data_IF_327099351732
#
_entry.id   IF_327099351732
#
_cell.length_a   1.000
_cell.length_b   1.000
_cell.length_c   1.000
_cell.angle_alpha   90.00
_cell.angle_beta   90.00
_cell.angle_gamma   90.00
#
_symmetry.space_group_name_H-M   'P 1'
#
loop_
_entity.id
_entity.type
_entity.pdbx_description
1 polymer ?
#
# COMPACT_ATOMS: atom_id res chain seq x y z
N UNK A 1 7.78 -9.96 -19.03
CA UNK A 1 6.98 -9.52 -19.66
C UNK A 1 7.68 -7.95 -19.80
N UNK A 2 6.93 -6.90 -21.11
CA UNK A 2 7.70 -5.58 -21.11
C UNK A 2 6.84 -4.75 -20.47
N UNK A 3 8.18 -4.06 -19.55
CA UNK A 3 7.10 -3.03 -18.05
C UNK A 3 8.30 -1.94 -17.89
N UNK A 4 7.84 -0.74 -17.52
CA UNK A 4 8.06 0.38 -16.65
C UNK A 4 8.33 -0.32 -15.40
N UNK A 5 9.32 -0.62 -14.95
CA UNK A 5 9.29 -0.74 -13.29
C UNK A 5 9.94 0.44 -12.78
N UNK A 6 9.44 1.23 -11.99
CA UNK A 6 9.83 2.77 -11.10
C UNK A 6 9.87 2.06 -9.56
N UNK A 7 11.04 2.16 -9.09
CA UNK A 7 11.55 2.12 -7.37
C UNK A 7 10.46 3.67 -7.06
N UNK A 8 10.29 3.63 -5.98
CA UNK A 8 9.42 5.36 -5.14
C UNK A 8 10.86 5.30 -3.79
N UNK A 9 12.10 5.37 -3.93
CA UNK A 9 12.68 5.81 -2.88
C UNK A 9 12.25 6.70 -1.98
N UNK A 10 12.03 6.96 -0.50
CA UNK A 10 11.07 7.58 0.61
C UNK A 10 12.25 7.32 1.75
N UNK A 11 13.21 6.87 1.17
CA UNK A 11 13.96 6.60 2.53
C UNK A 11 14.45 7.13 3.23
N UNK A 12 14.55 8.75 3.46
CA UNK A 12 14.71 10.15 4.18
C UNK A 12 13.29 10.08 4.93
N UNK A 13 12.11 10.35 4.40
CA UNK A 13 10.80 10.23 4.89
C UNK A 13 10.06 8.87 5.83
N UNK A 14 11.11 7.89 5.71
CA UNK A 14 10.82 6.64 6.54
C UNK A 14 11.82 6.87 7.62
N UNK A 15 12.89 7.69 7.97
CA UNK A 15 13.58 7.73 8.49
C UNK A 15 13.16 8.41 10.13
N UNK A 16 13.71 8.53 11.68
CA UNK A 16 12.68 8.74 12.44
C UNK A 16 11.97 7.74 13.41
N UNK A 17 10.77 8.37 14.19
CA UNK A 17 10.43 7.80 14.52
C UNK A 17 9.25 6.99 13.63
N UNK A 18 8.49 6.00 14.04
CA UNK A 18 7.35 5.20 13.39
C UNK A 18 6.09 5.99 13.08
N UNK A 19 5.60 7.16 14.17
CA UNK A 19 5.07 8.24 14.27
C UNK A 19 5.08 8.91 13.18
N UNK A 20 6.54 9.57 12.69
CA UNK A 20 6.60 10.52 12.02
C UNK A 20 6.79 9.85 10.58
N UNK A 21 7.14 8.56 10.08
CA UNK A 21 7.40 7.63 9.38
C UNK A 21 5.36 7.52 8.84
N UNK A 22 4.70 7.06 9.53
CA UNK A 22 3.34 6.76 9.36
C UNK A 22 2.75 8.50 8.77
N UNK A 23 2.99 9.35 9.17
CA UNK A 23 2.66 10.88 8.76
C UNK A 23 3.15 10.96 7.61
N UNK A 24 4.32 10.96 7.18
CA UNK A 24 5.06 11.21 6.04
C UNK A 24 5.09 10.36 4.71
N UNK A 25 4.35 9.14 5.21
CA UNK A 25 3.56 8.79 4.11
C UNK A 25 2.51 9.25 3.19
N UNK A 26 1.76 9.74 3.77
CA UNK A 26 1.12 10.97 2.79
C UNK A 26 1.63 11.94 1.95
N UNK A 27 2.52 12.14 2.46
CA UNK A 27 2.95 13.47 1.56
C UNK A 27 3.59 12.75 -0.13
N UNK A 28 4.69 11.10 0.73
CA UNK A 28 4.89 10.50 -0.50
C UNK A 28 3.66 9.81 -1.66
N UNK A 29 2.39 9.50 -0.97
CA UNK A 29 1.91 8.77 -1.99
C UNK A 29 0.79 10.30 -3.08
N UNK A 30 1.15 11.65 -2.07
CA UNK A 30 0.77 12.82 -3.09
C UNK A 30 1.86 12.91 -4.10
N UNK A 31 2.98 12.64 -3.89
CA UNK A 31 4.26 12.95 -4.95
C UNK A 31 3.72 11.88 -5.74
N UNK A 32 3.63 10.51 -5.74
CA UNK A 32 3.09 9.34 -6.50
C UNK A 32 2.14 9.96 -7.82
N UNK A 33 0.93 10.33 -7.17
CA UNK A 33 -0.46 10.70 -7.33
C UNK A 33 0.13 11.95 -8.39
N UNK A 34 0.84 13.18 -8.08
CA UNK A 34 1.43 14.02 -8.82
C UNK A 34 2.48 13.18 -9.89
N UNK A 35 3.13 12.55 -9.98
CA UNK A 35 4.02 11.50 -11.07
C UNK A 35 3.17 11.17 -11.96
N UNK A 36 1.77 10.40 -11.26
CA UNK A 36 0.95 10.02 -12.22
C UNK A 36 0.02 10.94 -13.05
N UNK A 37 -0.14 12.14 -12.22
CA UNK A 37 -1.39 12.98 -13.06
C UNK A 37 -0.52 13.81 -14.06
N UNK A 38 1.25 13.65 -14.14
CA UNK A 38 1.89 14.46 -15.41
C UNK A 38 2.50 13.48 -16.13
N UNK A 39 2.20 12.19 -15.88
CA UNK A 39 2.07 11.21 -17.18
C UNK A 39 0.75 11.13 -18.05
N UNK A 40 -0.59 11.44 -17.16
CA UNK A 40 -1.73 11.62 -17.61
C UNK A 40 -1.67 13.12 -18.59
N UNK A 41 -1.10 13.99 -18.16
CA UNK A 41 -1.32 15.48 -18.83
C UNK A 41 -0.22 15.42 -19.83
N UNK A 42 1.05 14.62 -20.24
CA UNK A 42 2.10 15.01 -21.08
C UNK A 42 2.27 13.75 -21.71
N UNK A 43 1.73 12.80 -21.28
CA UNK A 43 1.63 11.67 -22.31
C UNK A 43 0.47 10.99 -22.95
N UNK A 44 -0.73 11.39 -22.49
CA UNK A 44 -1.96 10.55 -22.18
C UNK A 44 -1.91 9.43 -21.50
N UNK A 45 -1.23 8.55 -20.95
CA UNK A 45 -1.05 7.77 -20.08
C UNK A 45 -2.02 7.54 -19.13
N UNK A 46 -2.49 6.34 -19.26
CA UNK A 46 -3.49 5.88 -18.39
C UNK A 46 -3.70 5.54 -17.27
N UNK A 47 -4.00 5.93 -16.00
CA UNK A 47 -4.00 5.11 -14.59
C UNK A 47 -4.57 4.02 -14.89
N UNK A 48 -5.58 3.58 -15.83
CA UNK A 48 -5.70 1.90 -16.21
C UNK A 48 -4.38 0.94 -16.21
N UNK A 49 -3.58 1.67 -16.94
CA UNK A 49 -2.27 1.01 -16.69
C UNK A 49 -0.92 0.91 -15.62
N UNK A 50 -1.41 1.29 -15.07
CA UNK A 50 -0.74 1.69 -13.75
C UNK A 50 -1.04 0.53 -12.47
N UNK A 51 0.03 0.19 -11.85
CA UNK A 51 -0.06 -1.09 -11.12
C UNK A 51 0.63 -0.69 -9.55
N UNK A 52 -0.02 -0.62 -8.78
CA UNK A 52 0.66 0.42 -7.62
C UNK A 52 1.29 -0.98 -6.73
N UNK A 53 2.37 -1.24 -6.21
CA UNK A 53 3.07 -2.21 -5.10
C UNK A 53 3.56 -1.28 -3.93
N UNK A 54 2.65 -2.00 -3.09
CA UNK A 54 3.60 -1.27 -1.05
C UNK A 54 3.85 -2.37 -0.86
N UNK A 55 4.86 -2.26 0.14
CA UNK A 55 4.83 -3.30 1.29
C UNK A 55 5.00 -2.56 2.34
N UNK A 56 4.81 -3.27 3.65
CA UNK A 56 4.45 -2.53 4.90
C UNK A 56 3.55 -0.93 4.78
N UNK A 57 4.29 0.30 5.51
CA UNK A 57 3.80 1.06 5.20
C UNK A 57 3.21 1.74 3.71
N UNK A 58 4.28 1.12 3.03
CA UNK A 58 4.14 1.35 1.35
C UNK A 58 2.50 1.05 0.75
N UNK A 59 2.38 0.19 1.55
CA UNK A 59 0.68 -0.45 1.27
C UNK A 59 0.26 0.96 1.05
N UNK A 60 0.16 0.96 2.29
CA UNK A 60 -1.03 2.60 3.16
C UNK A 60 -0.36 4.04 1.75
N UNK A 61 0.65 3.84 1.55
CA UNK A 61 0.99 4.89 0.59
C UNK A 61 0.66 5.06 -1.05
N UNK A 62 0.49 3.77 -1.16
CA UNK A 62 -0.08 2.92 -2.55
C UNK A 62 -1.75 3.37 -2.42
N UNK A 63 -2.56 3.16 -1.11
CA UNK A 63 -3.47 3.36 -1.10
C UNK A 63 -3.94 5.15 -1.13
N UNK A 64 -2.95 5.56 -0.15
CA UNK A 64 -3.04 7.11 -0.34
C UNK A 64 -3.28 7.86 -1.82
N UNK A 65 -2.06 7.26 -2.92
CA UNK A 65 -1.56 7.93 -4.00
C UNK A 65 -2.85 7.21 -4.92
N UNK A 66 -3.65 6.20 -5.10
CA UNK A 66 -4.71 5.59 -5.13
C UNK A 66 -6.37 6.33 -4.79
N UNK A 67 -6.10 6.53 -4.14
CA UNK A 67 -7.62 7.87 -3.65
C UNK A 67 -7.47 8.79 -3.95
N UNK A 68 -6.25 9.46 -4.46
CA UNK A 68 -5.83 10.36 -5.21
C UNK A 68 -6.45 10.66 -6.82
N UNK A 69 -5.84 9.73 -7.29
CA UNK A 69 -6.21 9.18 -8.83
C UNK A 69 -7.44 7.95 -9.08
N UNK A 70 -7.97 8.58 -9.56
CA UNK A 70 -9.10 8.29 -9.82
C UNK A 70 -9.05 6.86 -11.48
N UNK A 71 -9.32 5.65 -10.90
CA UNK A 71 -9.33 4.37 -12.24
C UNK A 71 -7.44 4.06 -12.16
N UNK A 72 -7.00 3.82 -11.16
CA UNK A 72 -5.82 3.10 -10.98
C UNK A 72 -6.15 1.58 -11.30
N UNK A 73 -5.39 0.84 -11.86
CA UNK A 73 -6.35 -0.50 -12.36
C UNK A 73 -5.66 -1.43 -11.37
N UNK A 74 -4.30 -1.52 -10.51
CA UNK A 74 -4.36 -2.28 -9.43
C UNK A 74 -3.67 -2.02 -8.73
N UNK A 75 -3.60 -1.95 -7.27
CA UNK A 75 -2.79 -2.01 -5.65
C UNK A 75 -2.66 -3.38 -5.80
N UNK A 76 -1.60 -3.64 -5.14
CA UNK A 76 -0.86 -4.77 -4.25
C UNK A 76 -0.48 -4.35 -3.21
N UNK A 77 -1.13 -5.07 -1.89
CA UNK A 77 -0.77 -4.67 -0.57
C UNK A 77 -0.06 -6.02 -0.24
N UNK A 78 1.26 -5.97 0.01
CA UNK A 78 2.09 -7.19 0.94
C UNK A 78 2.43 -6.44 2.06
N UNK A 79 1.78 -6.98 2.96
CA UNK A 79 1.80 -7.03 4.11
C UNK A 79 1.54 -5.80 5.04
N UNK A 80 0.32 -5.22 4.92
CA UNK A 80 0.12 -3.83 5.22
C UNK A 80 0.52 -3.61 6.77
N UNK A 81 0.79 -2.65 6.79
CA UNK A 81 1.10 -1.94 8.54
C UNK A 81 0.14 -2.25 9.15
N UNK A 82 -0.08 -2.61 10.51
CA UNK A 82 -0.87 -2.87 11.46
C UNK A 82 -0.72 -1.81 12.08
N UNK A 83 0.00 -1.51 12.97
CA UNK A 83 0.17 -0.24 13.94
C UNK A 83 -0.47 0.84 13.11
N UNK A 84 -1.28 1.95 13.47
CA UNK A 84 -1.70 3.07 13.43
C UNK A 84 -2.91 2.90 11.98
N UNK A 85 -2.92 2.05 11.43
CA UNK A 85 -3.83 1.93 10.39
C UNK A 85 -5.20 0.48 10.38
N UNK A 86 -4.60 -0.69 11.48
CA UNK A 86 -6.14 -1.60 12.05
C UNK A 86 -6.94 -0.75 12.68
N UNK A 87 -8.15 -0.80 12.03
CA UNK A 87 -9.30 -0.49 12.37
C UNK A 87 -9.67 0.94 12.61
N UNK A 88 -8.69 1.69 11.27
CA UNK A 88 -9.30 2.92 10.81
C UNK A 88 -9.77 2.76 9.60
N UNK A 89 -10.56 4.34 9.37
CA UNK A 89 -11.16 4.76 8.28
C UNK A 89 -10.52 4.59 7.26
N UNK A 90 -11.17 3.92 6.10
CA UNK A 90 -10.31 3.78 4.78
C UNK A 90 -9.73 5.00 4.44
N UNK A 91 -10.05 6.54 4.39
CA UNK A 91 -9.43 7.39 4.59
C UNK A 91 -8.11 7.91 4.69
N UNK A 92 -7.42 6.68 5.92
CA UNK A 92 -6.34 6.40 6.07
C UNK A 92 -5.39 4.99 5.97
N UNK A 93 -6.12 4.38 5.32
CA UNK A 93 -5.18 3.02 5.28
C UNK A 93 -5.68 2.74 3.75
N UNK A 94 -4.85 1.05 3.37
CA UNK A 94 -5.29 0.66 2.00
C UNK A 94 -6.61 -0.06 2.04
N UNK A 95 -7.53 0.13 1.13
CA UNK A 95 -9.11 -0.10 1.10
C UNK A 95 -9.38 -0.67 -0.59
N UNK A 96 -10.09 -1.34 -0.37
CA UNK A 96 -10.22 -1.84 -2.32
C UNK A 96 -10.79 -0.84 -2.89
N UNK A 97 -11.84 0.72 -2.36
CA UNK A 97 -12.17 1.89 -3.03
C UNK A 97 -10.85 2.32 -3.57
N UNK A 98 -9.51 2.27 -3.26
CA UNK A 98 -8.34 3.13 -3.56
C UNK A 98 -7.77 2.84 -4.90
N UNK A 99 -8.19 1.81 -5.85
CA UNK A 99 -8.42 1.26 -7.23
C UNK A 99 -9.46 0.00 -7.84
N UNK A 100 -9.09 -0.05 -9.14
CA UNK A 100 -10.04 -0.84 -9.68
C UNK A 100 -9.95 -2.52 -9.34
N UNK A 101 -8.74 -2.43 -9.03
CA UNK A 101 -8.40 -3.92 -7.81
C UNK A 101 -7.20 -3.94 -6.93
N UNK A 102 -7.48 -4.42 -5.99
CA UNK A 102 -6.93 -4.55 -4.72
C UNK A 102 -6.36 -5.88 -4.39
N UNK A 103 -5.44 -6.23 -4.44
CA UNK A 103 -5.13 -7.67 -4.03
C UNK A 103 -3.85 -7.66 -2.58
N UNK A 104 -4.09 -8.38 -1.36
CA UNK A 104 -3.20 -8.17 -0.15
C UNK A 104 -2.78 -9.35 -0.16
N UNK A 105 -1.86 -9.57 0.55
CA UNK A 105 -1.05 -10.54 1.11
C UNK A 105 -0.20 -10.86 2.35
N UNK A 106 -1.71 -11.17 3.59
CA UNK A 106 -1.11 -11.47 4.75
C UNK A 106 0.37 -12.70 5.23
N UNK A 107 1.21 -11.77 5.94
CA UNK A 107 2.45 -12.75 6.26
C UNK A 107 2.83 -12.60 7.34
N UNK A 108 2.49 -11.41 8.60
CA UNK A 108 2.89 -11.35 9.73
C UNK A 108 1.65 -10.50 10.36
N UNK A 109 0.39 -10.98 10.17
CA UNK A 109 -0.89 -10.53 10.56
C UNK A 109 -1.32 -10.90 12.09
N UNK A 110 -0.73 -11.07 13.00
CA UNK A 110 -0.69 -11.56 14.62
C UNK A 110 -1.44 -10.64 15.37
N UNK A 111 -2.32 -11.12 15.76
CA UNK A 111 -2.88 -10.29 17.07
C UNK A 111 -2.59 -10.59 18.35
N UNK A 112 -2.41 -9.98 19.43
CA UNK A 112 -2.45 -10.50 21.00
C UNK A 112 -2.49 -11.91 21.21
N UNK A 113 -1.72 -12.62 22.08
CA UNK A 113 -0.53 -12.59 22.32
C UNK A 113 0.89 -12.71 21.61
N UNK A 114 0.23 -12.63 20.17
CA UNK A 114 1.85 -13.29 19.18
C UNK A 114 1.92 -11.21 18.84
N UNK A 115 3.27 -10.86 18.58
CA UNK A 115 3.49 -9.47 18.04
C UNK A 115 3.58 -9.71 16.18
N UNK A 116 2.22 -9.22 15.77
CA UNK A 116 2.55 -8.97 14.53
C UNK A 116 2.64 -7.39 13.82
N UNK A 117 3.38 -7.40 13.13
CA UNK A 117 3.39 -6.02 12.49
C UNK A 117 2.84 -5.24 11.00
N UNK A 118 1.63 -6.29 10.57
CA UNK A 118 0.91 -6.52 9.40
C UNK A 118 -0.40 -6.46 10.26
N UNK A 119 -1.90 -6.12 9.44
CA UNK A 119 -3.03 -5.93 9.36
C UNK A 119 -3.24 -7.46 9.59
N UNK A 120 -4.65 -7.27 10.01
CA UNK A 120 -5.26 -8.53 10.19
C UNK A 120 -6.51 -8.80 9.43
N UNK A 121 -6.97 -7.62 9.40
CA UNK A 121 -8.23 -6.83 8.94
C UNK A 121 -8.21 -7.20 7.32
N UNK A 122 -8.87 -7.89 6.37
CA UNK A 122 -9.17 -7.35 4.75
C UNK A 122 -9.08 -6.03 4.51
N UNK A 123 -8.20 -5.88 3.58
CA UNK A 123 -8.19 -4.57 2.88
C UNK A 123 -8.21 -4.46 1.49
N UNK A 124 -8.59 -5.67 0.95
CA UNK A 124 -8.58 -5.94 -0.43
C UNK A 124 -9.80 -6.52 -1.23
N UNK A 125 -9.64 -6.29 -2.56
CA UNK A 125 -10.86 -7.35 -3.35
C UNK A 125 -10.91 -8.46 -2.72
N UNK A 126 -9.18 -9.08 -2.70
CA UNK A 126 -8.73 -10.43 -2.82
C UNK A 126 -7.95 -10.19 -1.59
N UNK A 127 -7.93 -10.50 -0.40
CA UNK A 127 -6.83 -10.95 0.83
C UNK A 127 -6.31 -12.44 0.58
N UNK A 128 -4.81 -12.74 0.66
CA UNK A 128 -4.48 -13.86 0.75
C UNK A 128 -3.84 -14.15 2.11
N UNK A 129 -3.76 -15.37 2.45
CA UNK A 129 -3.48 -15.37 4.19
C UNK A 129 -2.11 -16.69 3.85
N UNK A 130 -1.25 -16.81 3.33
CA UNK A 130 -0.42 -17.94 3.37
C UNK A 130 0.15 -18.37 4.69
N UNK A 131 0.08 -19.55 4.79
CA UNK A 131 0.05 -20.64 5.74
C UNK A 131 -0.38 -19.83 7.03
N UNK A 132 -1.65 -19.49 7.04
CA UNK A 132 -2.58 -18.45 7.73
C UNK A 132 -2.43 -17.49 8.41
N UNK A 133 -1.62 -16.54 7.37
CA UNK A 133 -1.03 -15.38 7.51
C UNK A 133 0.21 -15.18 8.93
N UNK A 134 0.35 -15.68 9.63
CA UNK A 134 0.84 -14.99 10.92
C UNK A 134 2.52 -15.91 10.98
N UNK A 135 3.13 -16.23 11.11
CA UNK A 135 3.83 -17.58 11.42
C UNK A 135 4.08 -18.01 9.86
N UNK A 136 5.28 -17.50 9.06
CA UNK A 136 5.63 -18.49 7.46
C UNK A 136 6.73 -19.29 7.84
N UNK A 137 6.76 -20.08 7.50
CA UNK A 137 7.78 -21.62 8.06
C UNK A 137 9.57 -20.66 7.27
N UNK A 138 10.02 -20.83 8.11
CA UNK A 138 11.15 -20.75 8.52
C UNK A 138 11.56 -18.97 9.00
N UNK A 139 10.59 -18.52 9.49
CA UNK A 139 10.63 -17.33 10.17
C UNK A 139 10.41 -17.38 11.86
#
# INVERSE_FOLDING_TARGET
ENINCIAVDWKEGAKGTYVSAVNNLRVTGAEIAYFITTLQKMFGYSPYEIHLIGHSLGAHTAGEAGRRIQGIRRITGLDPAGPYFEGTPPEVRLDPSDANFVDVIHSNAAHFPAAGLGMYSTTGHLDFYPNGGTKMPGC
#
